data_IF_835192822199
#
_entry.id   IF_835192822199
#
_cell.length_a   1.000
_cell.length_b   1.000
_cell.length_c   1.000
_cell.angle_alpha   90.00
_cell.angle_beta   90.00
_cell.angle_gamma   90.00
#
_symmetry.space_group_name_H-M   'P 1'
#
loop_
_entity.id
_entity.type
_entity.pdbx_description
1 polymer ?
#
# COMPACT_ATOMS: atom_id res chain seq x y z
N UNK A 1 -31.03 -45.64 11.46
CA UNK A 1 -29.65 -45.78 11.40
C UNK A 1 -29.50 -45.88 10.21
N UNK A 2 -28.66 -44.32 9.82
CA UNK A 2 -28.12 -44.31 8.15
C UNK A 2 -27.05 -45.23 7.85
N UNK A 3 -27.54 -46.00 6.83
CA UNK A 3 -26.70 -47.46 5.95
C UNK A 3 -25.72 -46.72 5.02
N UNK A 4 -26.19 -45.40 4.52
CA UNK A 4 -25.12 -44.75 3.71
C UNK A 4 -23.74 -43.99 4.65
N UNK A 5 -23.75 -43.82 5.87
CA UNK A 5 -22.99 -43.11 5.96
C UNK A 5 -21.71 -43.78 6.19
N UNK A 6 -21.49 -44.94 7.06
CA UNK A 6 -20.51 -45.71 7.08
C UNK A 6 -20.03 -46.61 6.04
N UNK A 7 -20.35 -46.08 4.91
CA UNK A 7 -19.89 -46.82 3.69
C UNK A 7 -19.20 -45.39 2.72
N UNK A 8 -18.88 -43.90 3.24
CA UNK A 8 -18.25 -43.14 2.54
C UNK A 8 -17.09 -42.63 3.50
N UNK A 9 -16.64 -43.46 4.29
CA UNK A 9 -15.98 -43.20 5.34
C UNK A 9 -15.00 -44.05 4.80
N UNK A 10 -13.56 -43.39 5.17
CA UNK A 10 -11.89 -43.96 4.65
C UNK A 10 -11.21 -43.75 5.70
N UNK A 11 -9.80 -44.70 5.53
CA UNK A 11 -8.72 -44.58 6.66
C UNK A 11 -9.34 -44.06 7.89
N UNK A 12 -8.78 -42.86 8.79
CA UNK A 12 -8.84 -42.88 10.05
C UNK A 12 -10.56 -42.70 10.32
N UNK A 13 -11.19 -41.90 9.66
CA UNK A 13 -12.70 -41.52 9.53
C UNK A 13 -13.25 -43.16 10.05
N UNK A 14 -12.95 -44.24 9.04
CA UNK A 14 -13.48 -45.06 9.25
C UNK A 14 -13.57 -46.06 10.32
N UNK A 15 -12.18 -45.87 10.53
CA UNK A 15 -11.69 -46.70 11.73
C UNK A 15 -11.99 -46.19 12.94
N UNK A 16 -12.08 -45.19 13.03
CA UNK A 16 -12.92 -44.32 14.36
C UNK A 16 -14.18 -45.09 14.15
N UNK A 17 -14.87 -44.98 13.23
CA UNK A 17 -16.75 -45.50 13.25
C UNK A 17 -16.81 -46.66 13.97
N UNK A 18 -15.91 -47.57 13.34
CA UNK A 18 -15.86 -48.92 13.71
C UNK A 18 -15.70 -49.26 15.29
N UNK A 19 -14.79 -48.23 15.82
CA UNK A 19 -14.65 -48.44 17.40
C UNK A 19 -15.34 -47.87 17.84
N UNK A 20 -16.38 -46.98 17.20
CA UNK A 20 -17.49 -46.28 18.35
C UNK A 20 -18.21 -47.86 19.27
N UNK A 21 -18.24 -47.61 20.72
CA UNK A 21 -19.02 -48.23 21.12
C UNK A 21 -20.51 -48.58 20.65
N UNK A 22 -21.04 -49.76 20.58
CA UNK A 22 -22.71 -50.30 20.10
C UNK A 22 -23.43 -49.72 20.78
N UNK A 23 -23.58 -48.88 22.29
CA UNK A 23 -24.51 -48.06 23.07
C UNK A 23 -24.91 -46.78 23.12
N UNK A 24 -24.00 -46.03 22.56
CA UNK A 24 -23.50 -44.73 22.38
C UNK A 24 -24.52 -43.55 21.75
N UNK A 25 -24.90 -44.72 20.26
CA UNK A 25 -25.22 -43.72 19.30
C UNK A 25 -26.96 -43.76 18.88
N UNK A 26 -27.92 -43.12 19.62
CA UNK A 26 -29.15 -43.47 19.75
C UNK A 26 -29.25 -42.64 18.22
N UNK A 27 -28.91 -41.53 17.72
CA UNK A 27 -29.42 -40.96 16.74
C UNK A 27 -28.16 -40.48 15.53
N UNK A 28 -28.33 -40.26 14.57
CA UNK A 28 -27.84 -39.54 13.51
C UNK A 28 -26.83 -37.94 14.18
N UNK A 29 -27.84 -37.42 14.93
CA UNK A 29 -27.31 -36.22 15.51
C UNK A 29 -25.98 -36.50 16.35
N UNK A 30 -26.20 -37.37 17.18
CA UNK A 30 -25.37 -37.59 17.94
C UNK A 30 -24.18 -38.32 17.00
N UNK A 31 -23.99 -38.80 16.28
CA UNK A 31 -22.92 -39.68 15.31
C UNK A 31 -22.50 -38.34 14.99
N UNK A 32 -22.68 -37.15 13.91
CA UNK A 32 -22.56 -36.09 13.72
C UNK A 32 -21.75 -34.97 14.71
N UNK A 33 -22.00 -35.37 15.57
CA UNK A 33 -21.83 -34.34 17.14
C UNK A 33 -20.44 -35.05 17.44
N UNK A 34 -20.12 -36.16 17.62
CA UNK A 34 -18.99 -36.94 17.88
C UNK A 34 -18.10 -36.80 16.49
N UNK A 35 -18.81 -36.87 15.41
CA UNK A 35 -17.94 -37.08 14.61
C UNK A 35 -17.51 -35.74 14.17
N UNK A 36 -17.52 -34.56 14.41
CA UNK A 36 -17.50 -33.18 14.54
C UNK A 36 -16.22 -32.73 16.01
N UNK A 37 -16.62 -33.21 16.55
CA UNK A 37 -15.79 -33.42 18.08
C UNK A 37 -14.55 -34.37 17.18
N UNK A 38 -13.92 -35.40 16.86
CA UNK A 38 -13.41 -36.09 16.78
C UNK A 38 -12.09 -35.45 15.67
N UNK A 39 -12.87 -35.17 14.16
CA UNK A 39 -12.23 -34.64 13.54
C UNK A 39 -12.48 -33.49 12.73
N UNK A 40 -13.08 -32.12 13.66
CA UNK A 40 -13.07 -31.23 13.52
C UNK A 40 -12.00 -30.19 13.72
N UNK A 41 -11.68 -31.46 15.59
CA UNK A 41 -9.87 -30.40 15.64
C UNK A 41 -8.76 -31.20 14.96
N UNK A 42 -9.11 -32.04 14.23
CA UNK A 42 -7.84 -32.63 13.02
C UNK A 42 -8.14 -31.37 11.57
N UNK A 43 -9.18 -31.05 11.56
CA UNK A 43 -9.15 -29.93 10.38
C UNK A 43 -8.59 -28.49 10.96
N UNK A 44 -8.46 -28.22 12.14
CA UNK A 44 -8.18 -27.23 13.00
C UNK A 44 -6.05 -27.35 13.20
N UNK A 45 -5.71 -28.98 12.89
CA UNK A 45 -4.37 -29.12 13.34
C UNK A 45 -3.81 -29.13 12.27
N UNK A 46 -4.59 -29.47 10.86
CA UNK A 46 -4.24 -29.65 9.52
C UNK A 46 -3.76 -28.49 8.80
N UNK A 47 -3.77 -26.78 9.48
CA UNK A 47 -3.42 -25.77 8.86
C UNK A 47 -1.55 -26.35 8.95
N UNK A 48 -1.41 -27.39 8.29
CA UNK A 48 0.16 -27.35 7.98
C UNK A 48 1.46 -26.33 7.96
N UNK A 49 2.11 -25.53 8.32
CA UNK A 49 3.82 -24.99 8.78
C UNK A 49 3.73 -24.31 7.42
N UNK A 50 2.92 -25.09 6.28
CA UNK A 50 3.14 -24.22 4.75
C UNK A 50 2.30 -23.04 4.35
N UNK A 51 0.53 -22.64 5.37
CA UNK A 51 0.15 -22.12 5.11
C UNK A 51 0.34 -20.86 5.53
N UNK A 52 1.66 -20.76 6.27
CA UNK A 52 2.55 -19.31 6.14
C UNK A 52 2.90 -18.91 4.81
N UNK A 53 3.25 -19.77 4.30
CA UNK A 53 4.01 -19.15 3.00
C UNK A 53 2.58 -18.84 1.82
N UNK A 54 1.54 -19.33 1.93
CA UNK A 54 1.04 -19.11 0.91
C UNK A 54 -0.03 -17.52 0.69
N UNK A 55 0.76 -16.67 2.03
CA UNK A 55 0.27 -15.33 2.33
C UNK A 55 1.61 -14.61 1.91
N UNK A 56 0.74 -13.90 0.50
CA UNK A 56 1.82 -13.40 -0.54
C UNK A 56 1.25 -12.07 -0.05
N UNK A 57 1.91 -11.03 -0.18
CA UNK A 57 1.48 -9.04 -0.47
C UNK A 57 1.42 -8.86 -2.06
N UNK A 58 0.24 -8.63 -2.44
CA UNK A 58 -0.28 -8.19 -3.58
C UNK A 58 0.40 -7.02 -3.78
N UNK A 59 0.63 -7.01 -5.00
CA UNK A 59 1.20 -5.34 -5.73
C UNK A 59 -0.07 -4.06 -5.21
N UNK A 60 -1.27 -4.37 -4.99
CA UNK A 60 -1.68 -3.35 -5.08
C UNK A 60 -2.43 -3.19 -3.24
N UNK A 61 -2.26 -4.17 -2.76
CA UNK A 61 -2.08 -4.33 -0.55
C UNK A 61 -1.21 -3.65 -0.65
N UNK A 62 -1.52 -2.62 0.71
CA UNK A 62 -0.56 -2.23 1.43
C UNK A 62 -0.03 -2.70 2.52
N UNK A 63 1.23 -2.59 2.85
CA UNK A 63 1.85 -3.66 3.67
C UNK A 63 0.88 -3.98 5.04
N UNK A 64 0.43 -2.94 5.54
CA UNK A 64 -0.90 -3.03 7.27
C UNK A 64 -1.68 -4.19 6.54
N UNK A 65 -2.20 -4.90 5.33
CA UNK A 65 -2.73 -4.81 4.69
C UNK A 65 -2.17 -6.57 4.68
N UNK A 66 -0.95 -6.79 4.23
CA UNK A 66 -0.45 -8.29 4.29
C UNK A 66 -0.39 -8.52 6.42
N UNK A 67 0.12 -7.85 6.68
CA UNK A 67 0.54 -8.08 8.12
C UNK A 67 -0.70 -8.59 8.74
N UNK A 68 -1.73 -8.25 8.55
CA UNK A 68 -2.95 -8.01 9.21
C UNK A 68 -3.09 -10.12 8.75
N UNK A 69 -3.21 -10.25 7.50
CA UNK A 69 -3.68 -11.39 6.48
C UNK A 69 -2.73 -12.65 6.92
N UNK A 70 -1.47 -12.15 7.53
CA UNK A 70 -0.07 -12.82 7.66
C UNK A 70 -0.33 -12.96 9.74
N UNK A 71 -0.75 -12.02 10.12
CA UNK A 71 -1.08 -12.28 12.05
C UNK A 71 -2.38 -13.48 11.90
N UNK A 72 -3.52 -13.17 11.70
CA UNK A 72 -4.36 -14.00 11.26
C UNK A 72 -4.40 -15.48 11.03
N UNK A 73 -3.42 -15.54 9.63
CA UNK A 73 -2.90 -17.11 9.61
C UNK A 73 -2.31 -17.89 10.90
N UNK A 74 -0.91 -16.58 11.67
CA UNK A 74 -0.50 -16.98 12.34
C UNK A 74 -1.21 -17.27 13.95
N UNK A 75 -2.03 -16.62 13.88
CA UNK A 75 -2.84 -17.13 15.21
C UNK A 75 -3.62 -18.05 14.97
N UNK A 76 -3.90 -18.37 13.48
CA UNK A 76 -4.72 -20.29 13.54
C UNK A 76 -3.76 -21.55 13.60
N UNK A 77 -2.27 -21.36 13.46
CA UNK A 77 -1.40 -22.30 13.50
C UNK A 77 -0.58 -22.22 15.11
N UNK A 78 -1.16 -23.04 15.73
CA UNK A 78 -0.82 -23.47 16.87
C UNK A 78 0.92 -24.35 17.16
N UNK A 79 1.56 -23.58 18.22
CA UNK A 79 3.38 -23.58 18.22
C UNK A 79 3.87 -23.49 16.93
N UNK A 80 3.59 -23.11 16.18
CA UNK A 80 4.28 -22.57 14.67
C UNK A 80 6.23 -22.21 15.02
N UNK A 81 6.89 -22.75 14.22
CA UNK A 81 7.85 -22.66 14.15
C UNK A 81 8.59 -21.25 14.30
N UNK A 82 9.56 -20.29 14.83
CA UNK A 82 9.62 -18.79 14.71
C UNK A 82 10.78 -19.07 13.60
N UNK A 83 11.43 -19.60 13.12
CA UNK A 83 12.19 -19.46 12.17
C UNK A 83 12.08 -19.28 10.48
N UNK A 84 10.44 -20.41 10.73
CA UNK A 84 9.76 -20.95 9.50
C UNK A 84 8.95 -19.59 9.26
N UNK A 85 7.88 -18.99 10.30
CA UNK A 85 7.36 -17.77 10.16
C UNK A 85 8.10 -16.65 9.55
N UNK A 86 9.39 -16.60 10.39
CA UNK A 86 9.93 -15.46 9.50
C UNK A 86 10.51 -15.14 8.42
N UNK A 87 11.06 -16.20 7.81
CA UNK A 87 11.16 -17.15 6.47
C UNK A 87 9.61 -16.85 5.54
N UNK A 88 8.77 -17.20 6.10
CA UNK A 88 7.29 -17.42 5.50
C UNK A 88 6.97 -15.76 4.83
N UNK A 89 7.09 -15.26 6.38
CA UNK A 89 6.93 -13.80 6.27
C UNK A 89 7.85 -12.75 5.63
N UNK A 90 8.91 -13.08 5.44
CA UNK A 90 9.89 -12.41 4.41
C UNK A 90 9.94 -12.72 3.16
N UNK A 91 8.89 -14.45 2.77
CA UNK A 91 9.07 -14.49 1.37
C UNK A 91 7.51 -13.91 0.81
N UNK A 92 6.71 -14.05 1.78
CA UNK A 92 5.64 -13.42 1.26
C UNK A 92 5.51 -11.99 0.55
N UNK A 93 6.69 -11.14 1.38
CA UNK A 93 6.67 -9.79 1.05
C UNK A 93 7.26 -9.37 -0.76
N UNK A 94 6.54 -8.42 -1.09
CA UNK A 94 7.32 -7.84 -2.62
C UNK A 94 8.83 -8.18 -2.73
N UNK A 95 9.43 -8.50 -3.45
CA UNK A 95 11.05 -8.89 -3.70
C UNK A 95 11.43 -7.03 -3.47
N UNK A 96 10.90 -6.24 -4.67
CA UNK A 96 11.58 -4.60 -4.91
C UNK A 96 11.19 -4.16 -3.60
N UNK A 97 10.92 -4.22 -2.28
CA UNK A 97 10.24 -3.29 -1.04
C UNK A 97 11.16 -3.49 -0.42
N UNK A 98 11.11 -2.04 0.08
CA UNK A 98 12.46 -1.66 1.20
C UNK A 98 12.86 -2.63 2.34
N UNK A 99 11.56 -2.66 3.12
CA UNK A 99 11.72 -3.84 4.08
C UNK A 99 12.08 -5.53 3.58
N UNK A 100 11.56 -5.87 2.70
CA UNK A 100 12.20 -7.12 1.94
C UNK A 100 13.71 -7.05 2.20
N UNK A 101 14.03 -5.93 1.89
CA UNK A 101 15.73 -5.66 1.33
C UNK A 101 16.13 -5.56 2.35
N UNK A 102 15.88 -4.75 3.89
CA UNK A 102 15.90 -4.38 4.77
C UNK A 102 16.00 -6.02 5.92
N UNK A 103 15.06 -7.16 5.53
CA UNK A 103 15.37 -8.15 6.23
C UNK A 103 15.91 -9.15 5.60
N UNK A 104 16.19 -8.85 4.55
CA UNK A 104 17.17 -9.66 3.71
C UNK A 104 19.14 -9.62 4.36
N UNK A 105 19.39 -8.03 4.57
CA UNK A 105 20.54 -7.76 5.02
C UNK A 105 20.36 -7.68 6.26
N UNK A 106 19.72 -7.52 7.39
CA UNK A 106 19.35 -7.46 8.90
C UNK A 106 18.48 -9.11 9.11
N UNK A 107 19.30 -9.79 9.27
CA UNK A 107 18.39 -10.80 9.99
C UNK A 107 17.97 -11.01 11.42
N UNK A 108 16.73 -11.51 11.38
CA UNK A 108 16.17 -11.37 12.91
C UNK A 108 15.72 -12.86 13.25
N UNK A 109 16.32 -13.23 14.68
CA UNK A 109 16.10 -13.94 14.81
C UNK A 109 14.57 -14.75 16.00
N UNK A 110 13.87 -13.45 16.09
CA UNK A 110 12.82 -12.97 16.82
C UNK A 110 11.73 -12.34 16.06
N UNK A 111 10.39 -12.47 16.36
CA UNK A 111 9.42 -12.65 15.11
C UNK A 111 8.72 -10.79 15.61
N UNK A 112 8.76 -10.33 16.72
CA UNK A 112 8.98 -9.09 17.31
C UNK A 112 9.58 -8.38 16.86
N UNK A 113 10.70 -8.29 16.22
CA UNK A 113 11.71 -7.74 15.51
C UNK A 113 11.02 -7.57 14.44
N UNK A 114 10.99 -8.86 13.08
CA UNK A 114 10.60 -8.58 12.39
C UNK A 114 9.02 -7.92 12.25
N UNK A 115 7.78 -7.71 12.93
CA UNK A 115 6.63 -6.80 13.06
C UNK A 115 6.92 -5.61 13.32
N UNK A 116 7.89 -5.41 14.52
CA UNK A 116 8.28 -3.71 14.87
C UNK A 116 8.96 -3.33 13.24
N UNK A 117 9.82 -3.70 13.01
CA UNK A 117 10.23 -3.06 11.45
C UNK A 117 9.39 -2.65 10.54
N UNK A 118 8.14 -3.45 10.11
CA UNK A 118 6.93 -3.71 9.16
C UNK A 118 5.97 -2.21 9.46
N UNK A 119 5.72 -2.40 11.35
CA UNK A 119 4.75 -1.23 11.39
C UNK A 119 5.18 -0.16 11.63
N UNK A 120 6.86 0.21 11.31
CA UNK A 120 7.75 1.38 11.26
C UNK A 120 7.67 1.82 10.12
N UNK A 121 7.64 0.44 8.72
CA UNK A 121 7.41 0.97 7.51
C UNK A 121 6.19 1.61 7.21
N UNK A 122 4.76 1.14 7.32
CA UNK A 122 4.08 1.46 7.33
C UNK A 122 3.54 2.63 8.04
N UNK A 123 4.25 2.99 9.07
CA UNK A 123 4.44 4.20 9.66
C UNK A 123 4.78 5.37 8.58
N UNK A 124 5.65 4.94 8.19
CA UNK A 124 6.37 5.70 7.35
C UNK A 124 5.69 6.10 6.24
N UNK A 125 5.16 4.88 5.22
CA UNK A 125 4.23 5.02 4.27
C UNK A 125 2.94 5.73 4.40
N UNK A 126 2.31 5.51 5.39
CA UNK A 126 1.47 6.35 6.06
C UNK A 126 1.42 7.91 6.07
N UNK A 127 2.39 8.08 6.71
CA UNK A 127 3.23 9.94 7.30
C UNK A 127 3.13 10.26 5.86
N UNK A 128 3.78 10.11 4.54
CA UNK A 128 4.67 10.02 3.39
C UNK A 128 2.93 10.17 2.47
N UNK A 129 1.64 9.35 2.69
CA UNK A 129 0.59 9.31 1.75
C UNK A 129 -0.16 10.73 2.35
N UNK A 130 0.18 11.01 3.73
CA UNK A 130 -0.74 12.09 3.92
C UNK A 130 -0.20 13.23 3.72
N UNK A 131 1.07 13.37 3.36
CA UNK A 131 1.75 14.86 3.23
C UNK A 131 1.51 15.02 1.60
N UNK A 132 1.35 14.08 1.13
CA UNK A 132 0.97 13.86 -0.61
C UNK A 132 -0.65 15.04 -0.75
N UNK A 133 -1.06 14.21 0.24
CA UNK A 133 -2.97 14.61 0.13
C UNK A 133 -2.85 15.90 0.78
N UNK A 134 -2.38 16.43 1.35
CA UNK A 134 -2.19 17.65 1.58
C UNK A 134 -1.90 18.26 0.74
N UNK A 135 -0.75 18.09 0.34
CA UNK A 135 -0.36 19.32 -0.64
C UNK A 135 -0.89 19.29 -1.84
N UNK A 136 -1.92 18.05 -2.60
CA UNK A 136 -3.23 18.41 -3.38
C UNK A 136 -4.10 19.06 -2.77
N UNK A 137 -4.47 19.25 -1.38
CA UNK A 137 -5.46 19.91 -0.81
C UNK A 137 -5.20 21.73 -0.91
N UNK A 138 -3.89 21.87 -1.27
CA UNK A 138 -3.38 23.46 -1.40
C UNK A 138 -3.26 23.82 -2.74
N UNK A 139 -3.42 22.89 -3.30
CA UNK A 139 -3.56 23.42 -5.06
C UNK A 139 -5.05 23.91 -5.31
N UNK A 140 -5.84 24.68 -5.20
CA UNK A 140 -7.18 25.22 -5.64
C UNK A 140 -6.01 26.45 -6.61
N UNK A 141 -6.31 26.37 -7.74
CA UNK A 141 -6.45 27.58 -8.31
C UNK A 141 -5.56 28.87 -9.15
N UNK A 142 -4.31 27.94 -9.60
CA UNK A 142 -3.56 29.45 -10.23
C UNK A 142 -3.45 29.49 -11.91
N UNK A 143 -3.96 30.71 -12.54
CA UNK A 143 -3.70 30.55 -13.87
C UNK A 143 -4.91 29.97 -14.83
N UNK A 144 -5.73 31.05 -15.01
CA UNK A 144 -6.50 31.43 -16.20
C UNK A 144 -5.67 32.74 -17.07
N UNK A 145 -4.65 32.62 -17.81
CA UNK A 145 -4.47 33.25 -18.62
C UNK A 145 -5.41 33.34 -20.04
N UNK A 146 -5.77 34.30 -20.31
CA UNK A 146 -6.54 34.80 -21.16
C UNK A 146 -6.20 36.21 -21.81
N UNK A 147 -4.68 36.56 -22.55
CA UNK A 147 -4.74 37.44 -23.31
C UNK A 147 -5.39 38.43 -23.68
N UNK A 148 -4.71 39.62 -23.73
CA UNK A 148 -5.08 40.58 -24.61
C UNK A 148 -3.76 41.17 -24.77
N UNK A 149 -2.66 41.07 -25.49
CA UNK A 149 -1.57 41.67 -26.11
C UNK A 149 -1.99 43.09 -27.50
N UNK A 150 -0.88 44.09 -26.77
CA UNK A 150 -1.00 45.38 -27.56
C UNK A 150 -1.15 45.44 -28.63
N UNK A 151 -1.89 45.38 -29.82
CA UNK A 151 -1.96 45.60 -30.99
C UNK A 151 -1.71 47.25 -31.37
N UNK A 152 -1.13 47.47 -32.20
CA UNK A 152 -1.73 49.24 -33.04
C UNK A 152 -2.75 49.12 -33.98
N UNK A 153 -3.25 50.10 -34.00
CA UNK A 153 -3.73 51.08 -35.09
C UNK A 153 -4.98 52.16 -35.25
N UNK A 154 -4.88 53.22 -35.81
CA UNK A 154 -5.54 54.12 -35.43
C UNK A 154 -6.86 54.65 -35.64
N UNK A 155 -6.79 56.20 -35.58
CA UNK A 155 -7.94 57.34 -35.62
C UNK A 155 -9.18 57.43 -35.75
N UNK A 156 -10.80 58.28 -35.71
CA UNK A 156 -10.36 59.43 -35.88
C UNK A 156 -11.16 60.10 -34.92
N UNK A 157 -10.70 61.60 -34.36
CA UNK A 157 -11.14 62.92 -33.76
C UNK A 157 -12.46 62.51 -33.40
N UNK A 158 -13.23 63.48 -31.91
CA UNK A 158 -13.88 64.92 -33.02
C UNK A 158 -13.25 66.23 -31.97
N UNK A 159 -13.66 66.88 -32.55
CA UNK A 159 -13.11 68.58 -32.08
C UNK A 159 -13.43 68.97 -31.14
N UNK A 160 -12.69 70.46 -31.33
CA UNK A 160 -12.36 71.92 -30.29
C UNK A 160 -12.57 72.03 -28.91
N UNK A 161 -12.23 72.76 -28.06
CA UNK A 161 -11.63 74.43 -28.34
C UNK A 161 -10.18 74.69 -27.95
N UNK A 162 -9.72 75.60 -27.64
CA UNK A 162 -8.98 77.17 -27.04
C UNK A 162 -7.83 76.18 -26.55
N UNK A 163 -6.71 76.56 -25.71
CA UNK A 163 -6.30 78.01 -26.65
C UNK A 163 -4.86 78.44 -25.44
N UNK A 164 -3.73 78.59 -26.52
CA UNK A 164 -2.66 79.76 -25.57
C UNK A 164 -1.32 79.16 -25.09
N UNK A 165 -0.74 79.47 -25.28
CA UNK A 165 1.30 79.88 -24.79
C UNK A 165 2.25 79.10 -24.33
N UNK A 166 3.05 78.92 -25.48
CA UNK A 166 4.14 79.14 -24.91
C UNK A 166 5.26 78.48 -24.09
N UNK A 167 6.49 78.29 -24.63
CA UNK A 167 7.79 78.15 -24.42
C UNK A 167 9.15 77.19 -24.36
N UNK A 168 9.85 77.36 -25.23
CA UNK A 168 11.07 76.52 -24.68
C UNK A 168 11.80 75.09 -25.46
N UNK A 169 12.34 74.76 -26.80
CA UNK A 169 13.63 75.25 -26.57
C UNK A 169 14.36 74.52 -25.48
N UNK A 170 15.52 73.70 -25.66
CA UNK A 170 16.47 72.69 -26.76
C UNK A 170 16.48 72.00 -26.67
N UNK A 171 16.67 71.42 -27.47
CA UNK A 171 17.93 71.18 -28.69
C UNK A 171 19.11 70.44 -27.66
N UNK A 172 19.21 69.24 -27.91
CA UNK A 172 20.35 68.33 -28.65
C UNK A 172 20.63 67.44 -27.98
N UNK A 173 21.56 66.24 -29.59
CA UNK A 173 21.86 65.32 -29.27
C UNK A 173 22.99 65.30 -29.61
N UNK A 174 23.96 64.22 -29.80
CA UNK A 174 24.06 63.17 -29.38
C UNK A 174 25.44 63.17 -29.28
N UNK A 175 26.59 61.80 -28.82
CA UNK A 175 27.87 61.32 -29.53
C UNK A 175 28.27 59.95 -29.00
N UNK A 176 28.94 58.92 -29.60
CA UNK A 176 29.12 57.59 -29.58
C UNK A 176 30.53 57.46 -29.30
N UNK A 177 30.65 56.57 -28.95
CA UNK A 177 32.06 56.34 -28.79
C UNK A 177 32.45 55.24 -27.76
N UNK A 178 32.50 53.57 -28.11
CA UNK A 178 33.40 53.23 -29.32
C UNK A 178 34.30 52.15 -28.49
N UNK A 179 34.32 51.07 -29.04
CA UNK A 179 35.49 50.33 -28.23
C UNK A 179 35.75 49.90 -26.77
N UNK A 180 36.82 49.11 -26.36
CA UNK A 180 36.34 47.40 -27.05
C UNK A 180 37.33 46.51 -25.40
N UNK A 181 37.16 45.70 -25.61
CA UNK A 181 37.67 44.02 -25.44
C UNK A 181 38.52 44.03 -24.31
N UNK A 182 38.85 43.30 -23.37
CA UNK A 182 39.65 42.47 -22.50
C UNK A 182 40.05 42.72 -21.37
N UNK A 183 40.84 41.86 -20.01
CA UNK A 183 40.78 40.48 -20.26
C UNK A 183 40.95 40.23 -18.71
N UNK A 184 40.59 38.80 -18.54
CA UNK A 184 40.66 38.14 -17.20
C UNK A 184 42.03 38.51 -16.79
N UNK A 185 42.14 38.23 -15.12
CA UNK A 185 42.99 37.61 -14.61
C UNK A 185 42.19 37.05 -13.42
#
# INVERSE_FOLDING_TARGET
MCKGFGSTLIGPALQWCINLPSRFISSFAILSDNFVEQFASSRHLERISDGLYEILQHRAEPLRGYIASFNQEKVAIPGYNIPTAISAFKRGLLPDGDLYKELTKYHCKAMENVLSRAWAQVKWEEDVASLTKAQLKQDPKGVRSDRTEREERPSPRPTMNSGNRSRGIYQNRPIEKGERMAAST
#
